data_IF_767741734617
#
_entry.id   IF_767741734617
#
_cell.length_a   1.000
_cell.length_b   1.000
_cell.length_c   1.000
_cell.angle_alpha   90.00
_cell.angle_beta   90.00
_cell.angle_gamma   90.00
#
_symmetry.space_group_name_H-M   'P 1'
#
loop_
_entity.id
_entity.type
_entity.pdbx_description
1 polymer ?
#
# COMPACT_ATOMS: atom_id res chain seq x y z
N UNK A 1 68.32 -31.84 -18.23
CA UNK A 1 68.36 -33.00 -17.36
C UNK A 1 66.91 -32.71 -16.64
N UNK A 2 65.65 -33.88 -16.86
CA UNK A 2 64.70 -33.34 -16.55
C UNK A 2 64.31 -32.93 -15.18
N UNK A 3 63.00 -32.61 -14.55
CA UNK A 3 62.39 -32.79 -13.50
C UNK A 3 61.31 -32.15 -13.45
N UNK A 4 60.03 -32.18 -14.05
CA UNK A 4 59.20 -32.45 -12.84
C UNK A 4 58.42 -31.50 -12.11
N UNK A 5 57.46 -31.17 -12.59
CA UNK A 5 56.05 -31.11 -11.79
C UNK A 5 55.38 -29.31 -10.96
N UNK A 6 54.51 -29.33 -10.94
CA UNK A 6 53.01 -28.66 -10.18
C UNK A 6 51.98 -28.05 -11.13
N UNK A 7 51.25 -29.22 -11.71
CA UNK A 7 49.71 -28.35 -12.65
C UNK A 7 48.74 -28.42 -10.86
N UNK A 8 48.97 -27.19 -10.32
CA UNK A 8 47.71 -27.15 -9.56
C UNK A 8 46.40 -26.45 -9.73
N UNK A 9 45.79 -27.91 -10.11
CA UNK A 9 44.27 -27.51 -10.48
C UNK A 9 43.42 -27.13 -9.13
N UNK A 10 43.49 -26.21 -9.04
CA UNK A 10 42.10 -25.12 -8.11
C UNK A 10 40.79 -25.21 -8.87
N UNK A 11 39.96 -26.69 -7.70
CA UNK A 11 38.87 -26.91 -8.59
C UNK A 11 38.24 -26.01 -7.15
N UNK A 12 37.72 -24.99 -8.15
CA UNK A 12 36.86 -23.76 -7.54
C UNK A 12 35.40 -24.51 -7.62
N UNK A 13 34.67 -24.79 -6.26
CA UNK A 13 34.02 -25.68 -5.47
C UNK A 13 32.81 -24.02 -5.40
N UNK A 14 31.92 -24.21 -6.65
CA UNK A 14 31.01 -23.69 -6.49
C UNK A 14 29.80 -24.07 -5.86
N UNK A 15 29.77 -23.52 -4.42
CA UNK A 15 29.06 -23.58 -3.57
C UNK A 15 27.55 -22.76 -3.93
N UNK A 16 26.51 -23.61 -4.47
CA UNK A 16 25.67 -23.04 -5.17
C UNK A 16 24.91 -22.85 -3.51
N UNK A 17 24.55 -21.19 -2.94
CA UNK A 17 23.34 -20.91 -1.86
C UNK A 17 22.37 -20.81 -2.73
N UNK A 18 21.58 -21.69 -3.18
CA UNK A 18 20.14 -21.79 -3.25
C UNK A 18 19.67 -21.10 -2.47
N UNK A 19 19.53 -19.89 -2.39
CA UNK A 19 18.60 -18.60 -1.44
C UNK A 19 16.97 -19.22 -2.24
N UNK A 20 16.58 -19.53 -1.33
CA UNK A 20 14.90 -20.47 -1.55
C UNK A 20 14.73 -18.42 -1.41
N UNK A 21 14.13 -18.04 -2.53
CA UNK A 21 13.25 -16.99 -2.40
C UNK A 21 12.19 -17.34 -2.66
N UNK A 22 11.38 -17.47 -0.86
CA UNK A 22 9.87 -17.91 -0.87
C UNK A 22 9.70 -16.91 -1.25
N UNK A 23 8.46 -17.17 -2.84
CA UNK A 23 7.38 -16.16 -2.71
C UNK A 23 6.71 -15.92 -2.10
N UNK A 24 6.32 -14.73 -2.10
CA UNK A 24 5.11 -13.62 -1.65
C UNK A 24 3.93 -14.58 -1.92
N UNK A 25 3.17 -14.94 -1.11
CA UNK A 25 1.44 -15.13 -1.34
C UNK A 25 0.39 -14.20 -1.35
N UNK A 26 -0.13 -14.19 -1.92
CA UNK A 26 -1.84 -13.35 -2.05
C UNK A 26 -1.94 -13.72 -0.27
N UNK A 27 -2.81 -13.53 0.62
CA UNK A 27 -3.54 -13.93 1.50
C UNK A 27 -5.08 -14.51 0.99
N UNK A 28 -5.02 -15.88 1.54
CA UNK A 28 -6.81 -16.28 1.86
C UNK A 28 -7.83 -14.81 1.97
N UNK A 29 -8.79 -14.82 0.80
CA UNK A 29 -9.72 -14.71 1.11
C UNK A 29 -10.98 -14.70 2.20
N UNK A 30 -11.10 -14.21 3.24
CA UNK A 30 -12.00 -14.55 4.03
C UNK A 30 -13.42 -15.26 3.46
N UNK A 31 -13.55 -16.61 4.01
CA UNK A 31 -15.19 -17.05 3.73
C UNK A 31 -16.08 -16.30 3.82
N UNK A 32 -16.86 -16.40 2.95
CA UNK A 32 -18.51 -15.11 2.96
C UNK A 32 -17.97 -14.24 2.94
N UNK A 33 -16.80 -13.51 2.34
CA UNK A 33 -16.19 -12.14 2.27
C UNK A 33 -17.20 -11.10 1.11
N UNK A 34 -17.52 -12.33 -0.25
CA UNK A 34 -18.25 -11.55 -1.31
C UNK A 34 -19.53 -12.20 -1.37
N UNK A 35 -20.20 -12.59 -0.27
CA UNK A 35 -21.28 -13.23 -0.47
C UNK A 35 -23.01 -12.29 -0.61
N UNK A 36 -22.49 -10.74 0.18
CA UNK A 36 -23.68 -10.42 -0.27
C UNK A 36 -23.15 -8.67 -0.37
N UNK A 37 -21.86 -8.36 -0.57
CA UNK A 37 -21.21 -7.48 -1.50
C UNK A 37 -19.80 -7.54 -2.02
N UNK A 38 -19.81 -6.55 -3.05
CA UNK A 38 -18.23 -6.53 -3.67
C UNK A 38 -16.83 -6.58 -3.24
N UNK A 39 -17.23 -6.19 -1.77
CA UNK A 39 -16.16 -5.06 -1.18
C UNK A 39 -16.19 -6.00 0.42
N UNK A 40 -14.96 -6.00 1.23
CA UNK A 40 -15.15 -6.87 2.45
C UNK A 40 -13.66 -6.55 3.24
N UNK A 41 -13.75 -6.00 4.64
CA UNK A 41 -12.31 -5.51 5.31
C UNK A 41 -12.49 -6.43 6.36
N UNK A 42 -11.09 -5.97 6.72
CA UNK A 42 -10.31 -6.27 8.57
C UNK A 42 -9.78 -5.31 8.97
N UNK A 43 -9.71 -5.07 10.13
CA UNK A 43 -8.50 -4.42 10.79
C UNK A 43 -8.54 -5.46 12.17
N UNK A 44 -6.95 -5.67 12.66
CA UNK A 44 -6.48 -6.18 13.40
C UNK A 44 -5.51 -5.45 14.15
N UNK A 45 -5.24 -5.01 15.33
CA UNK A 45 -3.82 -4.72 16.11
C UNK A 45 -3.06 -6.11 16.26
N UNK A 46 -1.78 -6.01 15.47
CA UNK A 46 -0.90 -7.00 15.72
C UNK A 46 0.49 -6.38 16.03
N UNK A 47 1.35 -7.32 16.55
CA UNK A 47 3.01 -7.00 17.14
C UNK A 47 3.38 -7.24 15.60
N UNK A 48 4.09 -6.57 15.42
CA UNK A 48 5.47 -6.70 14.15
C UNK A 48 7.05 -5.51 14.61
N UNK A 49 8.11 -6.23 13.81
CA UNK A 49 9.26 -5.53 13.58
C UNK A 49 9.75 -5.01 12.82
N UNK A 50 9.16 -3.55 13.28
CA UNK A 50 9.18 -2.04 12.52
C UNK A 50 10.98 -1.86 12.52
N UNK A 51 11.70 -1.32 11.54
CA UNK A 51 13.41 -0.79 12.24
C UNK A 51 13.55 -1.28 13.52
N UNK A 52 13.44 -2.37 13.48
CA UNK A 52 14.49 -3.49 14.91
C UNK A 52 13.91 -3.08 16.29
N UNK A 53 12.37 -3.04 16.26
CA UNK A 53 11.80 -2.75 17.58
C UNK A 53 10.19 -3.06 17.07
N UNK A 54 9.90 -4.11 17.79
CA UNK A 54 8.37 -4.97 18.24
C UNK A 54 7.40 -3.27 18.44
N UNK A 55 6.35 -3.35 17.75
CA UNK A 55 5.39 -2.09 18.32
C UNK A 55 4.18 -2.96 17.25
N UNK A 56 3.19 -2.29 18.11
CA UNK A 56 1.33 -2.08 17.64
C UNK A 56 1.02 -1.89 16.83
N UNK A 57 0.80 -2.24 15.77
CA UNK A 57 0.06 -2.24 14.23
C UNK A 57 -0.91 -2.26 13.99
N UNK A 58 -2.10 -1.69 13.44
CA UNK A 58 -3.14 -1.86 12.75
C UNK A 58 -2.55 -2.05 11.65
N UNK A 59 -3.04 -3.32 11.19
CA UNK A 59 -2.88 -4.01 10.01
C UNK A 59 -4.68 -4.03 9.67
N UNK A 60 -4.48 -3.67 8.43
CA UNK A 60 -5.93 -3.11 7.71
C UNK A 60 -5.69 -4.16 5.85
N UNK A 61 -6.95 -4.67 5.80
CA UNK A 61 -6.79 -5.35 4.54
C UNK A 61 -7.99 -5.19 4.75
N UNK A 62 -8.37 -5.16 2.98
CA UNK A 62 -9.30 -5.01 1.94
C UNK A 62 -9.39 -5.64 0.63
N UNK A 63 -10.53 -6.30 0.44
CA UNK A 63 -10.68 -7.30 -0.73
C UNK A 63 -11.75 -6.40 -1.45
N UNK A 64 -11.38 -6.64 -2.73
CA UNK A 64 -12.31 -5.84 -3.38
C UNK A 64 -12.63 -6.67 -5.03
N UNK A 65 -13.67 -6.57 -5.11
CA UNK A 65 -14.42 -7.46 -7.01
C UNK A 65 -14.59 -6.26 -7.76
N UNK A 66 -13.97 -6.12 -8.89
CA UNK A 66 -14.59 -4.95 -9.80
C UNK A 66 -14.90 -6.13 -11.18
N UNK A 67 -15.99 -5.97 -11.85
CA UNK A 67 -16.11 -6.61 -13.21
C UNK A 67 -15.21 -6.33 -14.38
N UNK A 68 -15.11 -7.10 -15.50
CA UNK A 68 -14.67 -7.16 -16.57
C UNK A 68 -15.70 -5.80 -17.03
N UNK A 69 -17.12 -5.49 -17.48
CA UNK A 69 -17.53 -4.89 -17.70
C UNK A 69 -17.21 -3.20 -17.54
N UNK A 70 -16.69 -2.80 -15.89
CA UNK A 70 -16.83 -1.59 -15.28
C UNK A 70 -15.49 -1.28 -15.63
N UNK A 71 -13.97 -2.60 -15.95
CA UNK A 71 -13.10 -1.79 -16.05
C UNK A 71 -12.24 -3.12 -17.35
N UNK A 72 -11.45 -2.22 -18.20
CA UNK A 72 -11.69 -3.15 -19.60
C UNK A 72 -10.38 -3.83 -19.46
N UNK A 73 -9.39 -3.74 -18.18
CA UNK A 73 -8.22 -3.57 -18.59
C UNK A 73 -7.31 -3.32 -16.80
N UNK A 74 -6.25 -4.56 -16.50
CA UNK A 74 -5.47 -4.09 -15.34
C UNK A 74 -5.30 -2.48 -15.35
N UNK A 75 -4.95 -2.34 -16.19
CA UNK A 75 -4.07 -1.13 -16.67
C UNK A 75 -5.12 -0.16 -16.22
N UNK A 76 -6.64 -0.48 -16.49
CA UNK A 76 -7.70 0.76 -16.16
C UNK A 76 -7.77 0.70 -14.46
N UNK A 77 -7.44 -0.61 -13.99
CA UNK A 77 -7.03 -0.35 -11.68
C UNK A 77 -6.42 -0.06 -11.86
N UNK A 78 -5.04 0.21 -12.63
CA UNK A 78 -3.80 0.79 -12.02
C UNK A 78 -3.97 1.97 -12.53
N UNK A 79 -4.26 2.60 -13.38
CA UNK A 79 -4.98 4.38 -13.71
C UNK A 79 -5.11 4.55 -12.67
N UNK A 80 -6.45 4.09 -11.90
CA UNK A 80 -7.45 4.31 -11.13
C UNK A 80 -6.66 4.57 -9.44
N UNK A 81 -5.65 3.51 -9.00
CA UNK A 81 -5.37 3.58 -8.02
C UNK A 81 -4.02 4.71 -8.00
N UNK A 82 -3.31 4.94 -8.94
CA UNK A 82 -1.91 5.88 -9.06
C UNK A 82 -2.54 7.07 -9.53
N UNK A 83 -4.15 7.65 -9.52
CA UNK A 83 -4.73 8.56 -9.88
C UNK A 83 -4.43 9.54 -8.63
N UNK A 84 -3.71 9.92 -8.07
CA UNK A 84 -3.19 10.16 -6.91
C UNK A 84 -4.42 11.80 -6.80
N UNK A 85 -4.24 12.60 -7.82
CA UNK A 85 -5.09 13.65 -7.84
C UNK A 85 -6.20 13.80 -7.62
N UNK A 86 -7.33 12.84 -7.89
CA UNK A 86 -8.68 12.18 -7.77
C UNK A 86 -9.12 11.72 -6.55
N UNK A 87 -7.86 11.50 -5.56
CA UNK A 87 -8.19 10.53 -3.98
C UNK A 87 -8.80 11.66 -3.39
N UNK A 88 -9.20 12.78 -2.92
CA UNK A 88 -10.33 13.74 -2.81
C UNK A 88 -11.58 13.50 -3.23
N UNK A 89 -11.66 13.13 -4.79
CA UNK A 89 -13.33 12.85 -5.22
C UNK A 89 -13.05 11.85 -4.84
N UNK A 90 -12.53 10.71 -4.93
CA UNK A 90 -12.85 8.86 -4.36
C UNK A 90 -13.41 9.28 -3.44
N UNK A 91 -12.73 9.73 -2.38
CA UNK A 91 -13.22 9.84 -0.94
C UNK A 91 -14.67 10.61 -0.20
N UNK A 92 -14.93 11.66 -1.38
CA UNK A 92 -16.38 12.00 -1.23
C UNK A 92 -17.41 11.15 -2.35
N UNK A 93 -16.79 10.52 -3.17
CA UNK A 93 -18.34 9.64 -3.70
C UNK A 93 -19.23 8.72 -2.76
N UNK A 94 -18.09 8.49 -1.59
CA UNK A 94 -19.19 7.34 -0.37
C UNK A 94 -20.19 8.17 0.61
N UNK A 95 -19.82 9.66 0.51
CA UNK A 95 -20.47 10.78 0.99
C UNK A 95 -19.90 10.38 3.04
N UNK A 96 -19.20 10.24 2.70
CA UNK A 96 -18.51 9.47 3.73
C UNK A 96 -17.36 10.60 4.87
N UNK A 97 -17.98 10.69 6.19
CA UNK A 97 -17.29 11.77 6.67
C UNK A 97 -16.19 11.32 7.85
N UNK A 98 -15.89 9.87 7.00
CA UNK A 98 -14.86 9.66 8.06
C UNK A 98 -13.49 9.95 8.08
N UNK A 99 -13.11 10.32 6.44
CA UNK A 99 -11.93 11.02 5.62
C UNK A 99 -12.19 12.16 5.39
N UNK A 100 -11.67 13.22 5.05
CA UNK A 100 -12.05 14.66 4.62
C UNK A 100 -10.86 15.20 3.75
N UNK A 101 -10.18 15.65 2.68
CA UNK A 101 -9.30 16.04 1.81
C UNK A 101 -9.60 17.63 2.32
N UNK A 102 -8.92 18.32 2.66
CA UNK A 102 -8.80 19.78 2.61
C UNK A 102 -8.89 20.23 1.47
N UNK A 103 -9.11 20.26 0.08
CA UNK A 103 -9.51 20.98 -1.10
C UNK A 103 -8.38 19.96 -2.35
N UNK A 104 -8.24 20.72 -3.37
CA UNK A 104 -7.61 20.25 -4.54
C UNK A 104 -6.65 20.47 -4.28
N UNK A 105 -5.45 21.04 -3.97
CA UNK A 105 -3.97 20.72 -3.17
C UNK A 105 -3.90 19.42 -2.21
N UNK A 106 -4.80 19.23 -2.02
CA UNK A 106 -4.76 18.14 -0.64
C UNK A 106 -4.36 16.48 -1.10
N UNK A 107 -4.30 16.59 -2.04
CA UNK A 107 -4.38 15.02 -3.09
C UNK A 107 -3.91 15.66 -4.49
N UNK A 108 -2.03 14.88 -3.99
CA UNK A 108 -1.42 15.53 -5.39
C UNK A 108 -0.45 14.36 -5.65
N UNK A 109 0.05 14.26 -7.15
CA UNK A 109 0.81 13.77 -7.94
C UNK A 109 1.87 14.36 -7.60
N UNK A 110 3.14 13.85 -6.82
CA UNK A 110 4.23 14.88 -7.10
C UNK A 110 5.44 14.47 -8.35
N UNK A 111 5.34 13.72 -9.52
CA UNK A 111 5.77 13.08 -10.23
C UNK A 111 6.54 11.91 -9.82
N UNK A 112 7.37 11.09 -10.56
CA UNK A 112 8.01 9.76 -10.10
C UNK A 112 9.15 10.50 -9.96
N UNK A 113 10.56 9.30 -9.25
CA UNK A 113 11.44 9.24 -8.86
C UNK A 113 11.83 8.27 -9.37
N UNK A 114 13.47 7.87 -9.29
CA UNK A 114 14.24 6.74 -9.38
C UNK A 114 15.05 6.57 -7.81
N UNK A 115 14.38 5.16 -7.18
CA UNK A 115 14.92 4.99 -5.83
C UNK A 115 15.71 3.55 -6.20
N UNK A 116 16.77 3.14 -6.03
CA UNK A 116 17.12 2.03 -6.30
C UNK A 116 17.37 1.26 -7.70
N UNK A 117 17.17 2.48 -8.39
CA UNK A 117 17.05 1.81 -10.02
C UNK A 117 15.48 0.96 -10.19
N UNK A 118 14.83 1.74 -9.39
CA UNK A 118 12.96 1.67 -9.53
C UNK A 118 12.47 2.56 -9.63
N UNK A 119 11.44 2.65 -10.43
CA UNK A 119 11.05 3.71 -11.07
C UNK A 119 9.80 3.78 -9.75
N UNK A 120 9.68 4.96 -8.81
CA UNK A 120 8.68 5.06 -7.50
C UNK A 120 7.76 6.73 -7.71
N UNK A 121 6.16 6.22 -8.10
CA UNK A 121 5.60 7.28 -8.28
C UNK A 121 5.40 7.70 -6.67
N UNK A 122 5.37 9.31 -6.88
CA UNK A 122 5.05 10.31 -5.30
C UNK A 122 3.54 10.59 -5.02
N UNK A 123 3.10 10.54 -4.25
CA UNK A 123 1.93 11.24 -3.70
C UNK A 123 2.03 11.66 -2.23
N UNK A 124 1.64 13.12 -2.32
CA UNK A 124 1.31 13.89 -1.43
C UNK A 124 -0.49 13.52 -0.52
N UNK A 125 -0.76 13.89 0.66
CA UNK A 125 -2.28 13.12 0.96
C UNK A 125 -2.16 14.19 2.37
N UNK A 126 -3.17 14.73 2.10
CA UNK A 126 -3.17 15.86 3.48
C UNK A 126 -4.87 16.07 3.06
N UNK A 127 -5.40 15.18 4.59
CA UNK A 127 -6.81 14.71 5.14
C UNK A 127 -6.85 15.31 6.39
N UNK A 128 -8.02 14.70 7.33
CA UNK A 128 -8.19 14.72 8.34
C UNK A 128 -9.66 13.04 8.60
N UNK A 129 -8.61 12.48 9.53
CA UNK A 129 -9.79 11.42 9.53
C UNK A 129 -10.60 12.06 10.90
N UNK A 130 -11.82 11.09 11.09
CA UNK A 130 -12.76 11.42 11.96
C UNK A 130 -12.20 10.11 13.30
N UNK A 131 -11.87 10.54 14.03
CA UNK A 131 -11.29 9.76 15.35
C UNK A 131 -12.65 10.02 16.41
N UNK A 132 -12.61 9.04 17.68
CA UNK A 132 -13.83 9.63 18.81
C UNK A 132 -13.61 10.66 19.55
N UNK A 133 -12.10 11.55 19.70
CA UNK A 133 -11.96 12.84 20.16
C UNK A 133 -12.03 13.85 19.40
N UNK A 134 -12.37 13.70 18.16
CA UNK A 134 -12.17 14.60 16.97
C UNK A 134 -11.66 14.00 15.74
N UNK A 135 -10.99 15.50 14.87
CA UNK A 135 -10.42 14.88 13.89
C UNK A 135 -8.89 15.24 13.60
N UNK A 136 -8.40 13.71 13.17
CA UNK A 136 -6.82 14.00 13.51
C UNK A 136 -6.12 14.24 12.10
N UNK A 137 -5.42 15.76 11.70
CA UNK A 137 -5.13 15.31 10.50
C UNK A 137 -3.91 14.86 10.52
N UNK A 138 -3.47 14.50 8.90
CA UNK A 138 -2.69 13.40 8.56
C UNK A 138 -2.06 14.33 7.49
N UNK A 139 -0.62 14.88 6.94
CA UNK A 139 0.14 14.64 6.12
C UNK A 139 1.17 13.60 6.19
N UNK A 140 1.21 13.54 4.35
CA UNK A 140 2.31 12.44 4.12
C UNK A 140 2.26 12.67 2.95
N UNK A 141 3.89 11.62 2.45
CA UNK A 141 4.35 11.34 1.34
C UNK A 141 4.69 10.26 1.11
N UNK A 142 3.33 9.94 0.22
CA UNK A 142 4.04 8.28 -0.28
C UNK A 142 4.62 8.33 -1.59
N UNK A 143 5.40 7.00 -1.43
CA UNK A 143 6.10 6.34 -2.23
C UNK A 143 5.48 4.98 -2.98
N UNK A 144 5.06 4.56 -3.98
CA UNK A 144 4.44 3.15 -4.47
C UNK A 144 5.56 3.01 -5.58
N UNK A 145 5.88 1.80 -5.44
CA UNK A 145 6.37 1.30 -6.47
C UNK A 145 5.60 -0.11 -7.28
N UNK A 146 5.70 -0.45 -8.53
CA UNK A 146 6.04 -1.87 -8.69
C UNK A 146 6.58 -3.36 -8.50
N UNK A 147 6.43 -3.94 -8.12
CA UNK A 147 7.22 -5.90 -7.63
C UNK A 147 6.63 -6.73 -8.55
N UNK A 148 7.65 -7.64 -8.64
CA UNK A 148 7.30 -8.88 -8.71
C UNK A 148 6.21 -9.11 -8.10
N UNK A 149 4.82 -9.47 -9.47
CA UNK A 149 3.36 -10.05 -8.57
C UNK A 149 3.67 -11.54 -7.72
N UNK A 150 3.21 -11.28 -6.59
CA UNK A 150 2.91 -12.32 -5.41
C UNK A 150 2.41 -13.37 -6.47
N UNK A 151 2.56 -14.75 -5.93
CA UNK A 151 1.74 -16.04 -6.47
C UNK A 151 0.76 -15.97 -6.69
N UNK A 152 -0.45 -16.20 -7.42
CA UNK A 152 -1.76 -15.91 -7.99
C UNK A 152 -1.95 -14.54 -8.32
N UNK A 153 -0.83 -13.60 -8.04
CA UNK A 153 -1.55 -12.18 -8.87
C UNK A 153 -1.01 -11.87 -9.90
N UNK A 154 -1.87 -11.21 -10.84
CA UNK A 154 -1.44 -10.50 -12.48
C UNK A 154 -0.53 -9.48 -11.81
N UNK A 155 -0.90 -8.94 -11.05
CA UNK A 155 0.11 -7.49 -10.69
C UNK A 155 0.32 -6.86 -9.31
N UNK A 156 1.44 -6.96 -8.26
CA UNK A 156 1.57 -6.22 -7.27
C UNK A 156 2.49 -5.21 -6.98
N UNK A 157 1.71 -4.16 -6.56
CA UNK A 157 2.55 -2.70 -6.24
C UNK A 157 2.93 -2.73 -4.35
N UNK A 158 4.01 -2.08 -4.08
CA UNK A 158 4.02 -1.49 -2.44
C UNK A 158 4.33 0.03 -2.21
N UNK A 159 3.50 0.10 -0.77
CA UNK A 159 3.84 1.57 -0.61
C UNK A 159 4.16 1.53 0.93
N UNK A 160 5.04 2.66 1.01
CA UNK A 160 5.63 3.22 2.18
C UNK A 160 5.33 4.98 1.97
N UNK A 161 4.92 5.20 3.18
CA UNK A 161 5.14 7.03 3.47
C UNK A 161 6.39 7.42 4.08
N UNK A 162 6.88 7.97 3.47
CA UNK A 162 7.89 8.98 3.98
C UNK A 162 7.90 9.70 5.51
N UNK A 163 8.52 8.76 6.26
CA UNK A 163 8.65 9.53 7.75
C UNK A 163 9.20 10.85 8.19
N UNK A 164 10.29 10.82 7.39
CA UNK A 164 11.67 11.88 7.26
C UNK A 164 11.80 12.49 6.44
N UNK A 165 12.71 13.61 6.40
CA UNK A 165 13.11 14.57 5.74
C UNK A 165 11.92 15.96 5.69
N UNK A 166 12.46 16.90 4.50
CA UNK A 166 11.63 17.76 4.27
C UNK A 166 11.56 17.65 2.56
N UNK A 167 10.00 18.39 2.71
CA UNK A 167 9.37 18.10 1.38
C UNK A 167 8.88 19.79 1.17
N UNK A 168 8.75 20.11 -0.05
CA UNK A 168 8.37 21.21 -0.66
C UNK A 168 7.08 20.52 -1.33
N UNK A 169 5.81 21.06 -1.07
CA UNK A 169 4.99 20.88 -1.54
C UNK A 169 4.19 21.90 -2.39
N UNK A 170 3.89 21.67 -4.17
CA UNK A 170 3.11 22.85 -4.32
C UNK A 170 1.79 23.24 -3.42
N UNK A 171 1.34 24.86 -3.53
CA UNK A 171 0.87 25.15 -2.70
C UNK A 171 0.54 25.24 -1.22
N UNK A 172 1.09 24.02 -0.62
CA UNK A 172 1.18 23.77 0.87
C UNK A 172 2.30 24.15 1.65
N UNK A 173 2.09 24.41 2.87
CA UNK A 173 3.49 24.48 3.79
C UNK A 173 4.35 23.60 3.81
N UNK A 174 5.48 23.58 3.94
CA UNK A 174 6.53 22.93 3.99
C UNK A 174 6.47 21.63 4.96
N UNK A 175 6.29 20.33 4.34
CA UNK A 175 6.30 19.51 5.46
C UNK A 175 7.47 19.01 5.90
N UNK A 176 8.25 18.67 7.05
CA UNK A 176 9.12 17.92 7.64
C UNK A 176 8.65 16.33 8.31
N UNK A 177 9.06 15.89 7.70
CA UNK A 177 8.29 13.94 7.45
C UNK A 177 6.92 13.78 7.72
N UNK A 178 6.34 13.03 8.07
CA UNK A 178 4.69 12.93 8.44
C UNK A 178 4.44 13.19 9.79
N UNK A 179 2.72 13.93 9.32
CA UNK A 179 1.85 14.36 10.45
C UNK A 179 1.19 13.11 10.19
N UNK A 180 0.03 13.06 11.99
CA UNK A 180 -1.18 12.08 12.38
C UNK A 180 -0.56 10.42 12.75
N UNK A 181 0.22 9.88 11.07
CA UNK A 181 0.85 8.97 11.56
C UNK A 181 2.47 8.52 11.72
N UNK A 182 2.77 7.73 12.53
CA UNK A 182 4.62 7.28 12.51
C UNK A 182 4.74 6.49 11.36
N UNK A 183 4.28 5.74 10.94
CA UNK A 183 4.54 5.11 10.15
C UNK A 183 3.15 4.35 9.09
N UNK A 184 3.31 4.27 7.51
CA UNK A 184 2.38 3.36 7.02
C UNK A 184 3.14 2.56 5.99
N UNK A 185 3.04 1.53 5.42
CA UNK A 185 3.18 0.90 4.65
C UNK A 185 2.24 -0.15 4.10
N UNK A 186 2.32 -0.80 2.84
CA UNK A 186 1.38 -1.94 2.35
C UNK A 186 2.20 -2.65 0.76
N UNK A 187 0.62 -3.11 0.39
CA UNK A 187 0.87 -3.42 -0.77
C UNK A 187 -0.78 -3.16 -1.54
N UNK A 188 -0.74 -3.56 -3.08
CA UNK A 188 -1.48 -3.62 -3.92
C UNK A 188 -1.71 -4.68 -4.69
N UNK A 189 -2.83 -5.50 -4.75
CA UNK A 189 -2.70 -6.64 -5.64
C UNK A 189 -4.06 -6.54 -6.54
N UNK A 190 -3.43 -7.09 -7.69
CA UNK A 190 -4.47 -7.85 -8.82
C UNK A 190 -4.90 -8.89 -9.41
N UNK A 191 -5.94 -9.86 -9.05
CA UNK A 191 -5.71 -10.93 -10.19
C UNK A 191 -6.78 -11.06 -11.14
N UNK A 192 -6.07 -11.15 -11.53
CA UNK A 192 -7.70 -11.92 -12.85
C UNK A 192 -8.69 -13.01 -12.44
N UNK A 193 -9.99 -13.59 -12.43
CA UNK A 193 -10.94 -14.19 -12.37
C UNK A 193 -11.76 -14.58 -13.50
N UNK A 194 -10.90 -15.21 -14.69
CA UNK A 194 -11.67 -15.16 -15.88
C UNK A 194 -12.51 -15.47 -15.66
N UNK A 195 -13.10 -17.12 -14.93
CA UNK A 195 -14.42 -17.70 -14.79
C UNK A 195 -15.24 -17.04 -14.61
N UNK A 196 -15.13 -15.60 -13.57
CA UNK A 196 -16.62 -15.18 -13.28
C UNK A 196 -16.38 -13.66 -13.67
N UNK A 197 -15.64 -13.37 -14.80
CA UNK A 197 -15.20 -12.10 -15.83
C UNK A 197 -14.94 -11.40 -14.87
N UNK A 198 -14.12 -11.14 -13.36
CA UNK A 198 -13.74 -10.21 -12.59
C UNK A 198 -12.60 -10.16 -12.26
N UNK A 199 -12.29 -8.90 -11.41
CA UNK A 199 -10.68 -7.81 -11.10
C UNK A 199 -11.10 -8.62 -9.75
N UNK A 200 -10.35 -9.35 -8.54
CA UNK A 200 -10.15 -9.75 -7.53
C UNK A 200 -9.25 -8.76 -7.19
N UNK A 201 -8.95 -7.84 -6.07
CA UNK A 201 -8.26 -6.67 -5.79
C UNK A 201 -8.09 -6.90 -4.38
N UNK A 202 -6.86 -7.04 -3.81
CA UNK A 202 -6.77 -6.79 -2.21
C UNK A 202 -5.71 -5.42 -1.64
N UNK A 203 -5.91 -4.96 -1.44
CA UNK A 203 -5.29 -3.85 -0.83
C UNK A 203 -5.01 -4.48 0.97
N UNK A 204 -3.35 -3.87 1.77
CA UNK A 204 -3.21 -3.97 2.79
C UNK A 204 -2.35 -2.53 3.17
N UNK A 205 -2.62 -2.49 4.01
CA UNK A 205 -1.78 -1.09 5.04
C UNK A 205 -1.69 -1.82 6.49
N UNK A 206 -0.60 -1.41 6.82
CA UNK A 206 0.27 -0.92 8.30
C UNK A 206 0.29 -0.14 8.84
N UNK A 207 -0.50 0.20 9.56
CA UNK A 207 -0.42 1.56 10.31
C UNK A 207 0.13 1.85 11.79
N UNK A 208 1.11 2.89 12.21
CA UNK A 208 1.30 3.47 13.55
C UNK A 208 0.70 4.85 13.14
N UNK A 209 -0.17 5.19 14.35
CA UNK A 209 -0.86 6.40 14.17
C UNK A 209 0.28 7.12 15.31
N UNK A 210 0.37 8.54 15.52
CA UNK A 210 1.45 9.60 15.76
C UNK A 210 0.91 9.50 16.97
N UNK A 211 -0.25 9.86 17.11
CA UNK A 211 -1.00 10.52 18.92
C UNK A 211 -1.33 9.42 19.33
N UNK A 212 -1.26 9.58 21.01
CA UNK A 212 -1.56 8.89 21.91
C UNK A 212 -2.41 8.20 22.10
N UNK A 213 -3.18 7.81 20.98
CA UNK A 213 -4.71 7.35 20.89
C UNK A 213 -3.83 5.30 20.75
N UNK A 214 -4.64 4.84 21.86
CA UNK A 214 -4.58 3.21 21.58
C UNK A 214 -4.79 2.93 20.08
N UNK A 215 -3.82 1.94 19.44
CA UNK A 215 -3.97 1.08 18.46
C UNK A 215 -5.41 0.68 18.03
N UNK A 216 -5.83 -0.18 19.62
CA UNK A 216 -7.39 -0.68 19.34
C UNK A 216 -8.51 0.54 18.75
N UNK A 217 -8.10 1.62 19.55
CA UNK A 217 -9.43 2.66 19.46
C UNK A 217 -8.76 3.57 17.85
N UNK A 218 -8.24 3.75 17.26
CA UNK A 218 -7.88 4.37 16.04
C UNK A 218 -8.25 3.08 15.02
N UNK A 219 -7.90 1.95 15.34
CA UNK A 219 -8.22 1.13 13.62
C UNK A 219 -9.66 1.30 13.35
N UNK A 220 -10.84 1.43 13.89
CA UNK A 220 -12.12 1.73 13.01
C UNK A 220 -12.44 2.57 12.42
N UNK A 221 -11.63 4.07 12.85
CA UNK A 221 -11.48 5.11 12.11
C UNK A 221 -10.52 5.60 10.80
N UNK A 222 -9.14 4.42 11.28
CA UNK A 222 -8.49 4.22 9.89
C UNK A 222 -9.56 3.64 9.02
N UNK A 223 -9.20 2.10 8.85
CA UNK A 223 -10.13 1.26 8.25
C UNK A 223 -11.05 1.94 7.78
N UNK A 224 -12.19 2.53 8.23
CA UNK A 224 -13.36 3.59 7.67
C UNK A 224 -12.57 4.55 6.41
N UNK A 225 -11.52 4.92 6.76
CA UNK A 225 -10.83 5.54 5.96
C UNK A 225 -10.75 5.44 4.40
N UNK A 226 -9.71 4.37 4.79
CA UNK A 226 -9.24 3.53 3.62
C UNK A 226 -10.67 3.18 2.57
N UNK A 227 -11.64 2.56 3.50
CA UNK A 227 -12.77 2.05 3.11
C UNK A 227 -13.82 2.91 2.16
N UNK A 228 -13.69 4.78 2.50
CA UNK A 228 -13.85 5.47 1.96
C UNK A 228 -13.61 6.34 0.42
N UNK A 229 -12.00 6.20 0.54
CA UNK A 229 -11.34 5.93 -0.66
C UNK A 229 -11.00 4.69 -1.40
N UNK A 230 -11.18 3.49 -1.09
CA UNK A 230 -11.24 2.47 -2.22
C UNK A 230 -12.16 2.12 -2.81
N UNK A 231 -13.34 2.16 -2.10
CA UNK A 231 -15.18 2.34 -2.54
C UNK A 231 -15.16 3.29 -3.74
N UNK A 232 -14.75 4.78 -3.57
CA UNK A 232 -14.77 5.63 -3.99
C UNK A 232 -14.40 5.56 -5.49
N UNK A 233 -12.97 4.89 -5.26
CA UNK A 233 -11.55 5.11 -6.93
C UNK A 233 -12.45 3.95 -7.43
N UNK A 234 -12.92 2.98 -7.05
CA UNK A 234 -13.34 1.68 -7.91
C UNK A 234 -15.09 1.54 -8.85
N UNK A 235 -16.08 3.07 -7.24
CA UNK A 235 -17.44 2.66 -7.68
C UNK A 235 -17.93 1.74 -6.98
N UNK A 236 -17.98 0.84 -5.53
CA UNK A 236 -17.67 -0.30 -5.50
C UNK A 236 -19.23 0.29 -4.22
#
# INVERSE_FOLDING_TARGET
>A
MFKWINLFFSTFFLLGLSLKISAETLPVIPAGCFDEAVFCTEADVVNKVIDGMEREVINVKVFMVAGFSDFASVDDLLARFFDFNSWDEYSRKEGSERIKFKGQTSSQNLGPIVVGGVETQRHYAHYKIKSPIGYITVRAVGYYWMVEPFEGATVSAKFENQTSGTFEIPGEDVLHGGEGFKYTAGNFHIRKDEENEEYVMYFNADVIPSITILPHVAKKPILGGFESILKGMFNL
#
